data_IF_783365321951
#
_entry.id   IF_783365321951
#
_cell.length_a   1.000
_cell.length_b   1.000
_cell.length_c   1.000
_cell.angle_alpha   90.00
_cell.angle_beta   90.00
_cell.angle_gamma   90.00
#
_symmetry.space_group_name_H-M   'P 1'
#
loop_
_entity.id
_entity.type
_entity.pdbx_description
1 polymer ?
#
# COMPACT_ATOMS: atom_id res chain seq x y z
N UNK A 1 -3.79 19.09 -41.45
CA UNK A 1 -2.80 19.24 -40.73
C UNK A 1 -2.96 19.62 -38.97
N UNK A 2 -3.62 20.16 -39.15
CA UNK A 2 -4.43 20.57 -37.24
C UNK A 2 -4.84 19.60 -36.20
N UNK A 3 -5.66 18.75 -36.49
CA UNK A 3 -6.30 17.90 -36.05
C UNK A 3 -5.02 16.53 -35.49
N UNK A 4 -4.57 16.57 -36.29
CA UNK A 4 -3.10 14.92 -36.32
C UNK A 4 -2.65 15.70 -35.30
N UNK A 5 -2.20 17.15 -35.46
CA UNK A 5 -1.16 17.56 -34.04
C UNK A 5 -1.60 17.87 -33.07
N UNK A 6 -3.16 18.15 -32.63
CA UNK A 6 -3.92 18.09 -31.54
C UNK A 6 -4.05 16.71 -30.94
N UNK A 7 -4.33 15.43 -31.57
CA UNK A 7 -4.04 14.34 -31.15
C UNK A 7 -2.46 13.48 -31.13
N UNK A 8 -1.52 14.10 -31.59
CA UNK A 8 -0.19 13.92 -31.13
C UNK A 8 -0.24 14.61 -29.57
N UNK A 9 -0.48 15.96 -29.44
CA UNK A 9 -0.56 16.37 -27.98
C UNK A 9 -1.14 15.84 -27.40
N UNK A 10 -2.53 15.44 -27.24
CA UNK A 10 -3.33 14.66 -26.60
C UNK A 10 -2.82 13.06 -26.28
N UNK A 11 -1.89 12.34 -27.05
CA UNK A 11 -1.49 11.29 -26.67
C UNK A 11 0.37 11.37 -26.30
N UNK A 12 0.49 12.43 -26.27
CA UNK A 12 1.55 12.56 -25.71
C UNK A 12 1.01 13.11 -23.59
N UNK A 13 0.39 13.81 -23.78
CA UNK A 13 -0.14 14.29 -22.45
C UNK A 13 -0.31 13.27 -21.84
N UNK A 14 -1.56 12.41 -22.01
CA UNK A 14 -1.57 10.98 -21.43
C UNK A 14 -0.73 10.42 -21.07
N UNK A 15 -0.02 10.44 -21.80
CA UNK A 15 1.98 9.34 -21.76
C UNK A 15 2.21 10.14 -20.53
N UNK A 16 2.39 11.00 -20.51
CA UNK A 16 3.18 11.98 -19.36
C UNK A 16 2.53 12.23 -17.91
N UNK A 17 1.31 11.77 -18.04
CA UNK A 17 0.17 11.57 -16.88
C UNK A 17 0.11 10.47 -16.17
N UNK A 18 0.75 9.28 -17.09
CA UNK A 18 0.92 7.85 -16.60
C UNK A 18 2.12 7.73 -16.13
N UNK A 19 3.26 8.67 -16.85
CA UNK A 19 4.46 8.17 -16.79
C UNK A 19 4.94 8.82 -14.88
N UNK A 20 4.49 9.98 -14.64
CA UNK A 20 4.35 11.10 -13.31
C UNK A 20 3.27 10.48 -12.87
N UNK A 21 2.53 9.76 -12.96
CA UNK A 21 1.26 9.45 -11.73
C UNK A 21 1.46 9.64 -10.65
N UNK A 22 3.21 8.95 -10.16
CA UNK A 22 3.22 8.58 -9.00
C UNK A 22 3.67 10.36 -8.08
N UNK A 23 4.11 11.04 -8.65
CA UNK A 23 4.43 12.25 -8.75
C UNK A 23 3.52 13.37 -8.30
N UNK A 24 2.51 13.27 -9.37
CA UNK A 24 1.28 13.58 -9.32
C UNK A 24 0.45 13.69 -7.68
N UNK A 25 0.24 12.01 -7.85
CA UNK A 25 -0.60 11.71 -7.02
C UNK A 25 0.24 12.52 -5.64
N UNK A 26 1.22 12.43 -5.34
CA UNK A 26 2.26 12.76 -4.10
C UNK A 26 2.06 14.18 -3.88
N UNK A 27 1.89 15.02 -4.89
CA UNK A 27 1.65 16.47 -5.19
C UNK A 27 0.63 16.90 -4.67
N UNK A 28 -0.78 16.15 -5.11
CA UNK A 28 -1.86 16.48 -4.72
C UNK A 28 -2.46 15.79 -3.46
N UNK A 29 -2.13 14.54 -3.17
CA UNK A 29 -3.05 13.62 -1.86
C UNK A 29 -1.84 13.67 -1.25
N UNK A 30 -2.53 13.99 0.41
CA UNK A 30 -1.83 13.81 1.68
C UNK A 30 -2.58 13.00 2.65
N UNK A 31 -1.84 12.18 3.03
CA UNK A 31 -2.69 11.02 4.65
C UNK A 31 -2.05 12.32 5.39
N UNK A 32 -3.23 11.96 6.72
CA UNK A 32 -2.91 12.27 7.85
C UNK A 32 -3.24 11.07 8.96
N UNK A 33 -2.19 11.06 9.56
CA UNK A 33 -2.53 9.45 10.28
C UNK A 33 -3.50 9.98 11.19
N UNK A 34 -4.67 9.57 12.10
CA UNK A 34 -5.00 9.39 13.03
C UNK A 34 -5.64 8.93 14.27
N UNK A 35 -4.77 7.39 13.77
CA UNK A 35 -4.72 6.53 14.97
C UNK A 35 -3.83 5.56 14.14
N UNK A 36 -3.49 4.10 14.91
CA UNK A 36 -3.32 3.17 14.35
C UNK A 36 -4.13 1.80 14.38
N UNK A 37 -3.58 0.94 14.25
CA UNK A 37 -4.62 -1.08 14.04
C UNK A 37 -3.39 -1.73 14.33
N UNK A 38 -3.48 -2.70 15.01
CA UNK A 38 -2.59 -3.62 15.29
C UNK A 38 -3.59 -4.86 14.23
N UNK A 39 -2.33 -5.39 13.58
CA UNK A 39 -2.73 -6.78 13.04
C UNK A 39 -2.17 -8.28 13.19
N UNK A 40 -2.63 -9.34 13.13
CA UNK A 40 -2.37 -10.56 13.67
C UNK A 40 -0.88 -11.14 12.86
N UNK A 41 0.39 -12.07 13.65
CA UNK A 41 1.20 -12.39 12.60
C UNK A 41 0.69 -13.59 12.02
N UNK A 42 1.86 -13.50 10.99
CA UNK A 42 1.30 -15.09 9.76
C UNK A 42 1.71 -15.98 10.68
N UNK A 43 0.22 -16.64 10.67
CA UNK A 43 0.50 -18.70 11.34
C UNK A 43 -0.44 -19.41 10.41
N UNK A 44 -0.72 -18.97 9.01
CA UNK A 44 -1.22 -19.33 8.20
C UNK A 44 0.06 -20.74 7.32
N UNK A 45 0.17 -21.58 7.98
CA UNK A 45 1.20 -22.49 6.75
C UNK A 45 1.47 -21.90 5.22
N UNK A 46 0.37 -22.41 4.72
CA UNK A 46 0.60 -21.83 3.00
C UNK A 46 1.12 -20.60 2.91
N UNK A 47 0.51 -19.31 3.33
CA UNK A 47 1.06 -18.34 3.30
C UNK A 47 2.32 -18.39 4.04
N UNK A 48 3.09 -18.50 4.96
CA UNK A 48 4.83 -18.48 5.22
C UNK A 48 5.52 -19.32 4.24
N UNK A 49 4.49 -20.37 4.18
CA UNK A 49 5.43 -21.35 3.10
C UNK A 49 5.65 -20.31 1.54
N UNK A 50 4.70 -19.99 1.23
CA UNK A 50 5.14 -18.53 -0.26
C UNK A 50 5.99 -17.94 0.34
N UNK A 51 6.28 -16.61 1.38
CA UNK A 51 7.04 -15.98 1.46
C UNK A 51 8.37 -16.67 1.37
N UNK A 52 8.48 -17.57 2.03
CA UNK A 52 9.81 -18.25 2.40
C UNK A 52 9.92 -18.75 1.12
N UNK A 53 9.57 -19.19 -0.07
CA UNK A 53 9.66 -19.74 -1.37
C UNK A 53 10.06 -18.45 -2.11
N UNK A 54 9.33 -17.78 -1.58
CA UNK A 54 9.88 -16.16 -2.72
C UNK A 54 11.69 -15.58 -2.13
N UNK A 55 11.55 -15.86 -0.81
CA UNK A 55 12.67 -14.89 -0.32
C UNK A 55 13.87 -15.97 -0.26
N UNK A 56 14.21 -17.09 -0.44
CA UNK A 56 14.83 -18.54 -0.22
C UNK A 56 16.16 -17.87 -1.39
N UNK A 57 17.29 -18.13 -0.39
CA UNK A 57 18.38 -18.02 -1.24
C UNK A 57 18.83 -16.49 -1.35
N UNK A 58 17.94 -15.45 -0.73
CA UNK A 58 18.12 -14.12 -0.75
C UNK A 58 18.49 -13.09 0.19
N UNK A 59 19.41 -12.60 0.96
CA UNK A 59 19.29 -11.33 1.68
C UNK A 59 18.90 -10.32 1.06
N UNK A 60 17.66 -10.27 1.89
CA UNK A 60 16.82 -8.69 0.82
C UNK A 60 17.23 -7.55 2.20
N UNK A 61 17.44 -6.37 1.16
CA UNK A 61 16.82 -4.90 1.76
C UNK A 61 15.50 -4.73 2.21
N UNK A 62 15.67 -3.50 2.68
CA UNK A 62 14.26 -3.05 3.37
C UNK A 62 13.64 -3.10 1.54
N UNK A 63 14.01 -2.04 0.58
CA UNK A 63 13.30 -1.78 -0.81
C UNK A 63 13.15 -3.64 -1.25
N UNK A 64 13.78 -4.50 -1.13
CA UNK A 64 13.44 -5.50 -1.82
C UNK A 64 12.35 -6.51 -0.59
N UNK A 65 12.64 -6.04 0.68
CA UNK A 65 11.05 -6.49 1.56
C UNK A 65 9.39 -5.90 0.85
N UNK A 66 9.66 -5.24 0.87
CA UNK A 66 9.02 -4.25 0.40
C UNK A 66 8.25 -4.29 -0.77
N UNK A 67 9.54 -4.73 -2.00
CA UNK A 67 8.85 -4.53 -3.04
C UNK A 67 8.08 -6.41 -3.20
N UNK A 68 8.73 -7.41 -2.55
CA UNK A 68 8.09 -8.75 -2.06
C UNK A 68 7.04 -8.62 -1.50
N UNK A 69 6.41 -7.89 -0.48
CA UNK A 69 5.25 -7.98 0.52
C UNK A 69 4.27 -7.04 -0.27
N UNK A 70 4.54 -6.14 -1.22
CA UNK A 70 3.62 -5.39 -2.38
C UNK A 70 2.88 -6.79 -3.23
N UNK A 71 4.01 -7.01 -4.15
CA UNK A 71 3.76 -8.19 -4.94
C UNK A 71 2.77 -9.48 -4.39
N UNK A 72 3.42 -9.87 -3.26
CA UNK A 72 2.79 -10.71 -2.61
C UNK A 72 1.18 -10.59 -2.09
N UNK A 73 0.92 -9.20 -1.71
CA UNK A 73 -0.38 -8.46 -1.28
C UNK A 73 -1.53 -8.04 -2.70
N UNK A 74 -0.42 -7.63 -3.40
CA UNK A 74 -1.62 -7.37 -5.09
C UNK A 74 -1.69 -8.71 -5.51
N UNK A 75 -1.37 -9.82 -5.56
CA UNK A 75 -1.35 -11.29 -5.87
C UNK A 75 -2.57 -12.01 -5.10
N UNK A 76 -2.67 -11.34 -3.66
CA UNK A 76 -3.37 -12.51 -2.73
C UNK A 76 -4.73 -11.91 -2.80
N UNK A 77 -4.85 -10.68 -3.15
CA UNK A 77 -6.23 -9.77 -3.03
C UNK A 77 -6.46 -8.98 -3.92
N UNK A 78 -8.02 -9.13 -3.87
CA UNK A 78 -8.53 -8.34 -4.79
C UNK A 78 -9.47 -7.24 -4.03
N UNK A 79 -9.35 -6.27 -4.83
CA UNK A 79 -9.78 -5.14 -3.57
C UNK A 79 -11.48 -5.66 -4.03
N UNK A 80 -12.02 -5.05 -2.34
CA UNK A 80 -14.13 -4.74 -2.71
C UNK A 80 -14.16 -3.52 -1.76
N UNK A 81 -15.12 -2.97 -1.64
CA UNK A 81 -15.69 -1.70 -0.40
C UNK A 81 -16.57 -2.70 0.06
N UNK A 82 -16.65 -3.84 0.06
CA UNK A 82 -17.45 -4.37 1.64
C UNK A 82 -17.23 -4.45 2.57
N UNK A 83 -17.48 -5.30 3.74
CA UNK A 83 -16.75 -5.82 5.01
C UNK A 83 -15.27 -6.34 5.19
N UNK A 84 -14.22 -5.82 5.59
CA UNK A 84 -13.30 -7.01 5.25
C UNK A 84 -12.75 -7.26 6.65
N UNK A 85 -12.14 -8.37 7.11
CA UNK A 85 -11.23 -8.73 7.97
C UNK A 85 -10.25 -7.66 8.27
N UNK A 86 -9.13 -7.76 9.47
CA UNK A 86 -8.41 -6.85 9.90
C UNK A 86 -7.22 -7.88 10.25
N UNK A 87 -7.84 -9.06 10.76
CA UNK A 87 -6.79 -10.76 10.53
C UNK A 87 -6.28 -10.94 9.49
N UNK A 88 -4.97 -11.07 8.95
CA UNK A 88 -3.97 -11.05 8.17
C UNK A 88 -4.02 -12.71 8.01
N UNK A 89 -4.52 -13.50 8.62
CA UNK A 89 -4.66 -14.89 8.08
C UNK A 89 -5.72 -15.55 7.35
N UNK A 90 -6.77 -14.28 8.01
CA UNK A 90 -8.15 -14.80 7.10
C UNK A 90 -8.44 -14.22 5.67
N UNK A 91 -7.61 -12.64 6.13
CA UNK A 91 -8.33 -12.01 4.85
C UNK A 91 -7.12 -12.46 3.23
N UNK A 92 -6.04 -13.17 3.66
CA UNK A 92 -4.97 -14.02 3.11
C UNK A 92 -6.18 -15.08 2.45
N UNK A 93 -6.76 -15.71 2.70
CA UNK A 93 -7.74 -16.64 2.68
C UNK A 93 -9.03 -16.19 2.30
N UNK A 94 -9.16 -15.29 2.37
CA UNK A 94 -10.28 -14.54 1.63
C UNK A 94 -10.30 -14.37 0.03
N UNK A 95 -9.12 -13.92 0.02
CA UNK A 95 -8.40 -13.29 -1.18
C UNK A 95 -9.20 -12.04 -1.50
N UNK A 96 -10.04 -11.05 -1.19
CA UNK A 96 -10.47 -10.42 -1.26
C UNK A 96 -10.74 -9.37 -0.06
N UNK A 97 -10.30 -8.00 0.14
CA UNK A 97 -9.99 -6.97 0.93
C UNK A 97 -10.18 -5.58 0.80
N UNK A 98 -10.44 -4.81 1.55
CA UNK A 98 -10.54 -3.03 1.57
C UNK A 98 -9.40 -2.61 1.62
N UNK A 99 -9.02 -1.38 2.07
CA UNK A 99 -8.12 -0.92 2.71
C UNK A 99 -7.34 -1.32 4.15
N UNK A 100 -8.22 -2.05 4.86
CA UNK A 100 -8.05 -2.29 6.13
C UNK A 100 -7.47 -3.82 6.41
N UNK A 101 -8.00 -4.66 5.01
CA UNK A 101 -6.98 -5.94 4.87
C UNK A 101 -5.92 -6.11 4.07
N UNK A 102 -6.25 -4.91 3.17
CA UNK A 102 -4.97 -5.05 2.47
C UNK A 102 -3.43 -4.44 3.04
N UNK A 103 -3.83 -3.28 4.10
CA UNK A 103 -2.86 -3.18 4.82
C UNK A 103 -2.02 -4.04 6.27
N UNK A 104 -2.92 -4.78 7.00
CA UNK A 104 -2.72 -5.76 7.74
C UNK A 104 -1.96 -7.06 6.96
N UNK A 105 -2.18 -7.49 5.81
CA UNK A 105 -1.71 -8.27 5.25
C UNK A 105 -0.19 -7.77 4.70
N UNK A 106 -0.09 -6.63 3.93
CA UNK A 106 1.18 -6.02 3.47
C UNK A 106 2.06 -5.88 4.93
N UNK A 107 1.61 -5.59 6.16
CA UNK A 107 2.44 -4.99 6.93
C UNK A 107 2.90 -6.08 8.08
N UNK A 108 1.82 -7.57 7.79
CA UNK A 108 2.33 -8.41 8.56
C UNK A 108 3.21 -9.31 8.05
N UNK A 109 2.89 -9.07 6.16
CA UNK A 109 4.27 -9.64 5.38
C UNK A 109 5.92 -9.02 5.41
N UNK A 110 5.45 -7.88 5.60
CA UNK A 110 6.52 -7.14 6.02
C UNK A 110 7.70 -7.30 7.25
N UNK A 111 6.80 -7.55 8.26
CA UNK A 111 7.39 -8.00 9.61
C UNK A 111 7.79 -9.52 9.67
N UNK A 112 7.40 -10.30 9.05
CA UNK A 112 7.11 -11.92 8.56
C UNK A 112 8.66 -12.19 7.95
N UNK A 113 8.68 -11.44 6.84
CA UNK A 113 10.27 -11.35 6.28
C UNK A 113 11.50 -10.26 7.07
N UNK A 114 10.95 -9.68 7.79
CA UNK A 114 11.91 -8.80 8.49
C UNK A 114 12.53 -9.93 9.73
N UNK A 115 11.36 -10.50 10.45
CA UNK A 115 11.95 -11.23 11.15
C UNK A 115 12.82 -12.24 10.72
N UNK A 116 12.07 -13.44 9.96
CA UNK A 116 13.28 -14.15 9.14
C UNK A 116 14.45 -13.91 8.72
N UNK A 117 14.48 -12.89 8.12
CA UNK A 117 16.10 -12.28 7.97
C UNK A 117 16.72 -11.92 9.00
N UNK A 118 16.59 -11.24 10.32
CA UNK A 118 16.79 -10.83 11.63
C UNK A 118 17.12 -9.28 10.98
N UNK A 119 16.42 -8.58 9.65
CA UNK A 119 16.57 -7.00 9.61
C UNK A 119 15.73 -6.28 10.60
N UNK A 120 16.47 -5.62 11.33
CA UNK A 120 15.56 -4.43 11.77
C UNK A 120 14.76 -3.37 11.83
N UNK A 121 13.58 -3.72 10.89
CA UNK A 121 12.59 -2.95 10.13
C UNK A 121 10.95 -3.57 11.00
N UNK A 122 10.24 -2.14 11.56
CA UNK A 122 8.90 -2.25 12.01
C UNK A 122 7.98 -1.85 11.16
N UNK A 123 7.21 -2.42 10.76
CA UNK A 123 5.94 -1.76 10.18
C UNK A 123 4.19 -1.91 10.96
N UNK A 124 3.98 -0.24 10.90
CA UNK A 124 2.61 -0.33 11.37
C UNK A 124 1.40 0.02 10.59
N UNK A 125 0.20 -0.69 10.99
CA UNK A 125 -0.93 -0.39 10.07
C UNK A 125 -1.53 1.16 10.98
N UNK A 126 -1.32 1.58 10.01
CA UNK A 126 -1.72 3.14 10.53
C UNK A 126 -3.74 3.49 9.91
N UNK A 127 -4.07 4.14 10.70
CA UNK A 127 -5.38 5.31 10.27
C UNK A 127 -4.99 6.21 10.02
N UNK A 128 -5.50 6.56 8.68
CA UNK A 128 -5.83 7.81 8.30
C UNK A 128 -6.33 8.70 7.78
N UNK A 129 -6.49 9.87 7.45
CA UNK A 129 -7.82 10.44 6.27
C UNK A 129 -6.78 10.76 5.06
N UNK A 130 -7.34 11.07 4.26
CA UNK A 130 -6.82 12.22 2.98
C UNK A 130 -7.28 13.25 2.73
N UNK A 131 -6.13 14.22 2.36
CA UNK A 131 -6.42 15.30 1.87
C UNK A 131 -6.09 15.20 0.63
N UNK A 132 -7.18 16.40 -0.46
CA UNK A 132 -6.77 17.04 -1.53
C UNK A 132 -6.50 18.18 -1.79
N UNK A 133 -5.11 18.87 -1.94
CA UNK A 133 -4.86 20.18 -1.92
C UNK A 133 -5.07 20.83 -0.48
N UNK A 134 -5.04 19.83 0.55
CA UNK A 134 -5.05 20.41 2.12
C UNK A 134 -6.78 20.18 2.36
N UNK A 135 -7.33 19.74 1.53
CA UNK A 135 -8.92 19.63 1.65
C UNK A 135 -9.17 18.25 2.45
N UNK A 136 -10.09 18.21 3.59
CA UNK A 136 -10.08 16.87 3.87
C UNK A 136 -11.15 16.05 2.67
N UNK A 137 -11.09 15.48 2.25
CA UNK A 137 -11.60 14.42 0.82
C UNK A 137 -12.83 14.07 1.69
N UNK A 138 -13.31 13.52 3.28
CA UNK A 138 -14.14 13.49 3.51
C UNK A 138 -15.08 14.08 3.04
N UNK A 139 -15.03 15.28 4.01
CA UNK A 139 -15.59 16.40 4.12
C UNK A 139 -16.23 17.04 2.42
N UNK A 140 -15.09 16.92 1.45
CA UNK A 140 -15.57 17.46 0.50
C UNK A 140 -16.64 16.38 -0.33
N UNK A 141 -16.50 14.97 -0.04
CA UNK A 141 -17.48 13.76 -0.64
C UNK A 141 -18.72 13.53 0.45
N UNK A 142 -18.92 14.79 1.07
CA UNK A 142 -20.09 14.14 1.90
C UNK A 142 -20.46 13.85 2.52
N UNK A 143 -19.06 13.10 3.42
CA UNK A 143 -18.90 12.19 4.63
C UNK A 143 -19.25 10.79 4.41
N UNK A 144 -18.96 10.25 2.81
CA UNK A 144 -19.25 8.90 2.24
C UNK A 144 -18.06 7.95 3.53
N UNK A 145 -18.78 6.80 3.36
CA UNK A 145 -17.92 6.07 4.76
C UNK A 145 -16.40 5.73 4.39
N UNK A 146 -16.67 5.60 3.37
CA UNK A 146 -15.27 5.10 1.86
C UNK A 146 -14.08 6.27 2.45
N UNK A 147 -14.15 7.26 2.39
CA UNK A 147 -13.14 8.39 2.78
C UNK A 147 -13.07 9.09 4.17
N UNK A 148 -13.56 8.01 5.05
CA UNK A 148 -13.89 8.50 6.33
C UNK A 148 -12.53 8.48 7.51
N UNK A 149 -11.88 6.97 6.91
CA UNK A 149 -10.73 6.24 7.26
C UNK A 149 -10.18 5.66 6.29
N UNK A 150 -8.64 5.74 5.86
CA UNK A 150 -7.82 4.96 5.01
C UNK A 150 -6.74 4.19 5.87
N UNK A 151 -6.74 2.78 5.48
CA UNK A 151 -5.94 2.05 6.16
C UNK A 151 -4.58 2.19 5.34
N UNK A 152 -3.34 2.54 5.72
CA UNK A 152 -1.81 2.49 4.98
C UNK A 152 -0.71 1.88 5.92
N UNK A 153 0.20 1.53 5.56
CA UNK A 153 1.17 1.24 6.29
C UNK A 153 2.50 1.86 6.52
N UNK A 154 2.68 1.98 7.92
CA UNK A 154 4.33 3.14 8.06
C UNK A 154 5.52 1.90 8.27
N UNK A 155 6.27 2.23 7.34
CA UNK A 155 7.48 1.30 7.92
C UNK A 155 8.65 2.19 8.24
N UNK A 156 9.25 1.45 9.37
CA UNK A 156 10.55 2.37 9.90
C UNK A 156 12.09 1.20 10.50
N UNK A 157 13.07 1.99 9.49
CA UNK A 157 13.99 1.19 9.98
C UNK A 157 14.35 1.15 11.62
N UNK A 158 14.56 0.42 12.50
CA UNK A 158 15.50 0.49 13.78
C UNK A 158 16.14 1.47 13.81
N UNK A 159 17.08 1.31 13.55
CA UNK A 159 18.75 1.87 12.77
C UNK A 159 18.86 2.39 12.05
N UNK A 160 17.99 2.79 11.04
CA UNK A 160 17.87 4.02 10.11
C UNK A 160 16.89 5.27 10.06
N UNK A 161 17.43 6.17 9.48
CA UNK A 161 16.44 7.64 9.12
C UNK A 161 15.75 6.92 7.92
N UNK A 162 15.73 5.97 7.30
CA UNK A 162 14.80 5.19 6.63
C UNK A 162 13.44 5.35 7.04
N UNK A 163 12.33 5.89 6.38
CA UNK A 163 10.90 5.53 6.06
C UNK A 163 10.11 6.06 5.68
N UNK A 164 9.33 4.89 5.28
CA UNK A 164 8.44 4.32 4.20
C UNK A 164 6.71 4.65 4.76
N UNK A 165 5.89 5.30 4.15
CA UNK A 165 4.52 5.20 4.33
C UNK A 165 3.98 4.73 2.48
N UNK A 166 3.59 2.93 2.68
CA UNK A 166 3.04 2.44 1.63
C UNK A 166 1.58 2.57 1.71
N UNK A 167 0.44 2.74 0.74
CA UNK A 167 -0.77 2.54 0.59
C UNK A 167 -0.73 1.39 0.12
N UNK A 168 -0.76 -0.12 0.13
CA UNK A 168 -1.02 -1.23 -1.09
C UNK A 168 -2.20 -0.82 -1.84
N UNK A 169 -3.20 -0.30 -1.73
CA UNK A 169 -4.69 -0.50 -1.99
C UNK A 169 -4.09 0.36 -3.21
N UNK A 170 -3.16 1.81 -3.33
CA UNK A 170 -3.41 2.46 -4.07
C UNK A 170 -1.77 2.13 -4.63
N UNK A 171 -0.81 1.00 -4.06
CA UNK A 171 -0.22 0.71 -5.02
C UNK A 171 -0.60 -0.60 -6.32
N UNK A 172 -1.66 -1.45 -5.83
CA UNK A 172 -2.17 -2.60 -6.72
C UNK A 172 -3.01 -1.51 -8.23
N UNK A 173 -3.89 -0.35 -7.21
CA UNK A 173 -4.56 -0.07 -8.40
C UNK A 173 -3.69 1.20 -9.47
N UNK A 174 -2.88 1.62 -8.60
CA UNK A 174 -2.15 3.14 -9.56
C UNK A 174 -0.47 2.85 -9.72
N UNK A 175 0.02 1.14 -9.22
CA UNK A 175 1.29 1.43 -9.11
C UNK A 175 1.97 2.36 -8.47
N UNK A 176 1.68 2.82 -7.39
CA UNK A 176 2.57 3.98 -6.66
C UNK A 176 2.97 3.52 -5.33
N UNK A 177 4.28 3.25 -5.50
CA UNK A 177 5.19 2.43 -4.42
C UNK A 177 5.13 3.51 -2.98
N UNK A 178 4.98 4.61 -2.89
CA UNK A 178 5.07 5.05 -1.87
C UNK A 178 4.02 6.41 -1.65
N UNK A 179 3.64 6.67 -0.72
CA UNK A 179 2.54 8.06 -0.35
C UNK A 179 3.10 8.95 0.28
N UNK A 180 2.71 9.95 0.57
CA UNK A 180 2.95 11.36 1.53
C UNK A 180 2.35 11.30 2.55
N UNK A 181 2.65 11.19 3.64
CA UNK A 181 1.88 11.56 4.98
C UNK A 181 2.24 13.14 5.21
#
# INVERSE_FOLDING_TARGET
MRRKTLWKGLLISLLLLVLFRGVLYRAFIQYQIVGTREFSEITDEALAKDIRRRTAGKELNTKEILEVSRRLTDRSLTFTTGESSNETNAVYRAGAANCIGYAALYAATVSFIAEDQGVPLLARQVVGKLELLGWDLHAVFGNHPFFRDHDFVEIRGAQSDEYYYVDPTVSDYLGIRFVRH
#
